data_IF_512739201521
#
_entry.id   IF_512739201521
#
_cell.length_a   1.000
_cell.length_b   1.000
_cell.length_c   1.000
_cell.angle_alpha   90.00
_cell.angle_beta   90.00
_cell.angle_gamma   90.00
#
_symmetry.space_group_name_H-M   'P 1'
#
loop_
_entity.id
_entity.type
_entity.pdbx_description
1 polymer ?
#
# COMPACT_ATOMS: atom_id res chain seq x y z
N UNK A 1 1.51 12.31 -0.70
CA UNK A 1 0.01 11.69 0.03
C UNK A 1 0.11 9.86 -0.17
N UNK A 2 1.04 9.81 0.84
CA UNK A 2 0.69 7.92 0.82
C UNK A 2 -0.58 7.88 1.95
N UNK A 3 -1.35 7.15 2.12
CA UNK A 3 -2.21 6.55 3.27
C UNK A 3 -1.17 5.73 4.32
N UNK A 4 -1.78 5.74 5.49
CA UNK A 4 -0.86 5.12 6.80
C UNK A 4 -0.37 3.97 6.53
N UNK A 5 1.14 3.68 6.43
CA UNK A 5 2.19 2.98 6.31
C UNK A 5 2.47 2.17 7.68
N UNK A 6 1.42 2.41 8.48
CA UNK A 6 1.64 1.29 9.40
C UNK A 6 1.62 -0.34 9.27
N UNK A 7 2.36 -0.81 9.32
CA UNK A 7 2.57 -2.61 9.14
C UNK A 7 1.79 -3.52 9.13
N UNK A 8 0.75 -3.16 10.66
CA UNK A 8 -0.51 -3.94 11.00
C UNK A 8 -1.76 -3.56 9.65
N UNK A 9 -2.03 -2.72 8.76
CA UNK A 9 -2.97 -2.53 7.82
C UNK A 9 -2.67 -2.99 6.43
N UNK A 10 -1.31 -3.92 6.25
CA UNK A 10 -1.02 -4.57 4.83
C UNK A 10 -0.31 -6.00 4.60
N UNK A 11 -1.07 -6.77 3.65
CA UNK A 11 0.08 -7.67 4.06
C UNK A 11 1.09 -7.69 4.16
N UNK A 12 1.93 -8.70 4.00
CA UNK A 12 3.46 -9.41 4.58
C UNK A 12 4.20 -8.63 3.23
N UNK A 13 3.52 -8.99 2.21
CA UNK A 13 4.62 -8.24 0.81
C UNK A 13 4.52 -7.25 0.88
N UNK A 14 3.45 -6.21 1.12
CA UNK A 14 3.68 -4.46 0.71
C UNK A 14 4.83 -4.20 1.99
N UNK A 15 4.67 -5.33 2.94
CA UNK A 15 4.96 -4.68 4.27
C UNK A 15 6.93 -4.79 3.92
N UNK A 16 7.07 -5.56 3.01
CA UNK A 16 8.63 -5.68 2.49
C UNK A 16 8.83 -4.51 1.94
N UNK A 17 7.89 -4.11 0.89
CA UNK A 17 8.23 -3.13 0.40
C UNK A 17 8.57 -1.86 0.57
N UNK A 18 7.47 -1.72 2.05
CA UNK A 18 7.42 -0.56 2.53
C UNK A 18 8.56 -0.30 3.73
N UNK A 19 8.89 -1.55 4.10
CA UNK A 19 10.70 -1.58 4.58
C UNK A 19 11.79 -0.98 3.67
N UNK A 20 11.64 -1.65 2.83
CA UNK A 20 12.37 -1.11 2.17
C UNK A 20 12.85 0.38 1.56
N UNK A 21 11.48 1.05 1.36
CA UNK A 21 11.25 2.38 1.15
C UNK A 21 12.03 3.21 2.23
N UNK A 22 11.15 2.67 3.37
CA UNK A 22 12.01 3.52 4.90
C UNK A 22 13.03 3.17 4.78
N UNK A 23 13.84 2.18 3.97
CA UNK A 23 15.30 2.11 4.54
C UNK A 23 16.14 2.87 3.58
N UNK A 24 15.56 3.67 2.40
CA UNK A 24 16.12 4.22 1.30
C UNK A 24 16.00 5.79 1.47
N UNK A 25 14.77 6.13 2.41
CA UNK A 25 14.36 7.58 3.13
C UNK A 25 15.23 7.62 4.26
N UNK A 26 16.15 6.52 4.85
CA UNK A 26 17.20 6.81 6.16
C UNK A 26 18.48 6.62 5.51
N UNK A 27 18.87 6.50 4.19
CA UNK A 27 19.90 6.67 3.50
C UNK A 27 20.03 7.44 3.08
N UNK A 28 18.95 7.98 2.36
CA UNK A 28 18.78 9.13 1.40
C UNK A 28 18.19 10.16 1.98
N UNK A 29 18.02 10.68 3.26
CA UNK A 29 17.34 11.92 4.48
C UNK A 29 16.80 12.77 3.26
N UNK A 30 17.57 13.34 2.24
CA UNK A 30 17.65 14.63 1.27
C UNK A 30 17.52 14.13 0.12
N UNK A 31 17.89 13.32 -0.77
CA UNK A 31 17.97 12.60 -1.74
C UNK A 31 16.84 11.86 -2.02
N UNK A 32 15.48 11.42 -1.59
CA UNK A 32 14.61 11.00 -1.21
C UNK A 32 13.57 12.45 -2.07
N UNK A 33 13.75 13.57 -1.71
CA UNK A 33 13.22 14.66 -2.34
C UNK A 33 13.24 15.05 -3.82
N UNK A 34 14.89 14.40 -4.31
CA UNK A 34 15.17 13.91 -5.36
C UNK A 34 14.92 13.00 -6.32
N UNK A 35 14.13 11.93 -5.91
CA UNK A 35 14.09 11.18 -6.12
C UNK A 35 14.38 9.56 -6.45
N UNK A 36 15.23 9.29 -5.56
CA UNK A 36 16.30 8.31 -5.69
C UNK A 36 15.63 7.13 -5.43
N UNK A 37 14.08 6.94 -4.22
CA UNK A 37 13.49 6.20 -4.04
C UNK A 37 12.72 5.76 -5.05
N UNK A 38 12.10 6.18 -6.19
CA UNK A 38 11.20 6.22 -7.06
C UNK A 38 10.45 4.40 -7.30
N UNK A 39 11.40 3.75 -7.66
CA UNK A 39 11.73 2.65 -7.95
C UNK A 39 10.48 1.64 -6.66
N UNK A 40 11.54 2.13 -5.27
CA UNK A 40 10.24 1.79 -4.16
C UNK A 40 9.20 1.96 -4.36
N UNK A 41 9.07 3.19 -4.46
CA UNK A 41 7.84 4.07 -4.04
C UNK A 41 6.60 3.69 -5.32
N UNK A 42 7.33 3.42 -6.62
CA UNK A 42 6.50 2.95 -7.83
C UNK A 42 5.95 1.22 -7.23
N UNK A 43 6.48 0.40 -6.55
CA UNK A 43 6.36 -0.90 -6.00
C UNK A 43 5.27 -0.69 -5.09
N UNK A 44 5.72 0.20 -3.78
CA UNK A 44 4.45 0.65 -3.00
C UNK A 44 3.20 0.58 -3.20
N UNK A 45 3.55 1.54 -4.44
CA UNK A 45 2.15 2.37 -4.64
C UNK A 45 1.13 1.29 -5.44
N UNK A 46 1.78 0.33 -6.14
CA UNK A 46 1.33 -0.75 -6.98
C UNK A 46 0.84 -1.63 -5.90
N UNK A 47 1.67 -1.76 -4.47
CA UNK A 47 1.09 -2.82 -3.98
C UNK A 47 0.04 -2.16 -3.22
N UNK A 48 -0.16 -1.09 -2.42
CA UNK A 48 -1.38 -0.42 -1.95
C UNK A 48 -2.57 -0.30 -2.67
N UNK A 49 -2.40 -0.18 -3.74
CA UNK A 49 -3.53 -0.02 -5.02
C UNK A 49 -4.01 -1.57 -5.31
N UNK A 50 -3.38 -2.59 -5.07
CA UNK A 50 -3.97 -4.20 -5.07
C UNK A 50 -4.68 -4.20 -3.91
N UNK A 51 -3.81 -3.81 -3.09
CA UNK A 51 -5.33 -4.42 -1.92
C UNK A 51 -6.32 -3.62 -1.41
N UNK A 52 -6.28 -1.83 -2.00
CA UNK A 52 -7.48 -1.16 -2.05
C UNK A 52 -8.52 -1.55 -2.81
N UNK A 53 -8.14 -2.13 -3.91
CA UNK A 53 -9.03 -2.85 -4.96
C UNK A 53 -9.57 -4.13 -4.44
N UNK A 54 -8.68 -4.64 -3.72
CA UNK A 54 -9.77 -6.00 -2.88
C UNK A 54 -10.55 -6.32 -1.68
N UNK A 55 -9.89 -4.96 -0.72
CA UNK A 55 -10.47 -4.81 -0.06
C UNK A 55 -12.25 -4.03 -0.01
N UNK A 56 -12.30 -3.45 -1.94
CA UNK A 56 -13.48 -2.77 -2.44
C UNK A 56 -14.19 -3.72 -3.24
N UNK A 57 -13.75 -5.20 -3.82
CA UNK A 57 -13.93 -6.38 -4.46
C UNK A 57 -15.02 -7.04 -3.24
N UNK A 58 -13.87 -7.39 -2.06
CA UNK A 58 -15.29 -8.19 -0.64
C UNK A 58 -15.70 -7.06 -0.47
N UNK A 59 -15.98 -5.98 -0.25
CA UNK A 59 -16.89 -4.91 0.15
C UNK A 59 -18.10 -4.61 -0.81
N UNK A 60 -17.59 -5.01 -2.21
CA UNK A 60 -19.15 -5.20 -2.76
C UNK A 60 -19.87 -6.11 -2.88
N UNK A 61 -19.10 -7.41 -2.61
CA UNK A 61 -19.79 -8.73 -2.49
C UNK A 61 -20.70 -8.66 -1.39
N UNK A 62 -19.71 -8.31 -0.09
CA UNK A 62 -20.59 -8.90 1.16
C UNK A 62 -21.97 -7.54 1.15
N UNK A 63 -22.11 -6.18 0.49
CA UNK A 63 -22.76 -5.36 -0.03
C UNK A 63 -24.17 -5.75 -0.50
N UNK A 64 -23.65 -6.63 -1.82
CA UNK A 64 -24.39 -7.63 -2.78
C UNK A 64 -25.04 -8.06 -2.12
N UNK A 65 -24.69 -9.52 -1.35
CA UNK A 65 -24.93 -10.57 -0.23
C UNK A 65 -26.09 -9.95 0.39
N UNK A 66 -26.18 -8.85 1.24
CA UNK A 66 -26.35 -8.12 2.20
C UNK A 66 -28.05 -7.81 1.43
N UNK A 67 -28.17 -7.23 0.06
CA UNK A 67 -29.35 -6.49 -0.42
C UNK A 67 -29.86 -7.70 -0.68
N UNK A 68 -29.43 -9.05 -1.29
CA UNK A 68 -30.22 -10.18 -1.50
C UNK A 68 -30.82 -10.78 -0.76
N UNK A 69 -30.30 -10.77 0.66
CA UNK A 69 -31.04 -11.46 1.86
C UNK A 69 -31.70 -10.90 2.53
N UNK A 70 -31.90 -9.78 2.31
CA UNK A 70 -33.32 -8.89 2.76
C UNK A 70 -34.26 -9.18 1.67
#
# INVERSE_FOLDING_TARGET
>A
MHTDLSPHLHSEECNSIIALLKKCHEENKWAKFAGACNDFDVAMRRCLKKERLEKRAKNYEKSRWKRTRE
#
